data_IF_839217222238
#
_entry.id   IF_839217222238
#
_cell.length_a   1.000
_cell.length_b   1.000
_cell.length_c   1.000
_cell.angle_alpha   90.00
_cell.angle_beta   90.00
_cell.angle_gamma   90.00
#
_symmetry.space_group_name_H-M   'P 1'
#
loop_
_entity.id
_entity.type
_entity.pdbx_description
1 polymer ?
#
# COMPACT_ATOMS: atom_id res chain seq x y z
N UNK A 1 -6.64 -6.32 -23.13
CA UNK A 1 -7.15 -5.12 -22.08
C UNK A 1 -6.39 -4.48 -21.14
N UNK A 2 -5.27 -4.35 -21.20
CA UNK A 2 -4.18 -3.55 -20.59
C UNK A 2 -3.75 -3.45 -21.98
N UNK A 3 -4.03 -1.82 -22.56
CA UNK A 3 -3.29 -1.24 -23.66
C UNK A 3 -1.28 -1.52 -23.58
N UNK A 4 -0.91 -1.40 -24.58
CA UNK A 4 0.92 -1.89 -25.19
C UNK A 4 1.34 -0.91 -24.39
N UNK A 5 1.02 -0.63 -23.37
CA UNK A 5 2.32 0.63 -22.81
C UNK A 5 3.90 0.06 -23.45
N UNK A 6 4.33 0.61 -24.45
CA UNK A 6 5.69 0.82 -24.60
C UNK A 6 6.99 0.29 -23.55
N UNK A 7 8.10 -0.06 -23.90
CA UNK A 7 9.32 -0.76 -22.79
C UNK A 7 9.57 0.73 -22.52
N UNK A 8 9.35 1.65 -23.21
CA UNK A 8 10.34 3.23 -23.01
C UNK A 8 8.95 3.79 -21.81
N UNK A 9 8.04 3.74 -21.67
CA UNK A 9 7.14 4.33 -21.04
C UNK A 9 6.65 3.36 -19.76
N UNK A 10 7.09 2.47 -19.44
CA UNK A 10 7.11 1.39 -18.54
C UNK A 10 8.62 1.71 -17.81
N UNK A 11 9.43 1.86 -18.54
CA UNK A 11 10.74 2.56 -17.69
C UNK A 11 10.02 3.65 -17.57
N UNK A 12 9.71 4.48 -17.97
CA UNK A 12 9.44 6.24 -17.20
C UNK A 12 8.40 6.57 -15.69
N UNK A 13 7.69 5.16 -16.29
CA UNK A 13 6.37 5.25 -14.98
C UNK A 13 7.20 4.61 -13.91
N UNK A 14 7.43 3.40 -14.04
CA UNK A 14 8.00 2.32 -12.77
C UNK A 14 8.76 3.28 -11.62
N UNK A 15 9.69 4.22 -11.76
CA UNK A 15 10.47 4.96 -10.73
C UNK A 15 9.56 5.55 -10.26
N UNK A 16 8.95 6.86 -10.32
CA UNK A 16 8.25 7.52 -9.97
C UNK A 16 6.70 6.80 -9.52
N UNK A 17 6.18 5.53 -9.52
CA UNK A 17 5.48 4.89 -9.04
C UNK A 17 5.82 4.13 -7.74
N UNK A 18 6.55 3.47 -8.17
CA UNK A 18 7.38 2.81 -6.75
C UNK A 18 7.46 3.65 -5.77
N UNK A 19 8.55 4.79 -6.05
CA UNK A 19 8.76 5.66 -5.22
C UNK A 19 7.28 5.97 -4.38
N UNK A 20 6.27 6.39 -4.76
CA UNK A 20 5.41 7.28 -4.41
C UNK A 20 4.33 5.55 -3.35
N UNK A 21 4.63 4.71 -4.07
CA UNK A 21 3.89 3.34 -3.34
C UNK A 21 4.77 3.07 -2.31
N UNK A 22 6.33 3.39 -2.13
CA UNK A 22 6.83 3.24 -0.86
C UNK A 22 6.72 3.72 -0.02
N UNK A 23 6.17 5.34 0.02
CA UNK A 23 5.86 6.31 0.75
C UNK A 23 4.42 5.86 1.69
N UNK A 24 3.71 5.72 0.13
CA UNK A 24 2.13 5.26 1.24
C UNK A 24 2.20 4.20 1.24
N UNK A 25 3.18 3.06 1.85
CA UNK A 25 3.14 1.89 2.15
C UNK A 25 3.60 2.17 3.44
N UNK A 26 4.56 2.94 3.50
CA UNK A 26 5.41 3.30 5.09
C UNK A 26 4.34 4.44 6.07
N UNK A 27 3.73 5.25 5.70
CA UNK A 27 3.05 5.94 5.93
C UNK A 27 1.31 5.04 6.33
N UNK A 28 0.95 4.17 5.76
CA UNK A 28 -0.15 3.04 6.30
C UNK A 28 0.39 2.01 6.96
N UNK A 29 1.60 1.91 7.62
CA UNK A 29 2.23 1.36 8.29
C UNK A 29 2.50 2.05 9.82
N UNK A 30 3.06 3.19 9.31
CA UNK A 30 2.65 4.18 10.35
C UNK A 30 1.75 4.96 11.32
N UNK A 31 0.51 5.01 10.24
CA UNK A 31 -0.71 5.30 10.95
C UNK A 31 -1.29 4.41 11.44
N UNK A 32 -1.40 2.91 11.21
CA UNK A 32 -1.92 1.49 12.02
C UNK A 32 -1.21 1.78 13.09
N UNK A 33 0.04 1.66 13.41
CA UNK A 33 0.86 1.99 15.03
C UNK A 33 0.66 3.40 15.39
N UNK A 34 0.32 4.15 14.40
CA UNK A 34 -0.44 5.26 15.90
C UNK A 34 -1.82 5.19 15.94
N UNK A 35 -2.57 4.44 15.44
CA UNK A 35 -3.59 4.10 15.79
C UNK A 35 -3.80 2.85 16.58
N UNK A 36 -2.73 2.29 17.05
CA UNK A 36 -2.81 1.32 18.19
C UNK A 36 -2.37 1.91 19.26
N UNK A 37 -1.24 2.83 19.32
CA UNK A 37 -0.80 3.67 20.55
C UNK A 37 -2.13 4.30 20.72
N UNK A 38 -3.22 5.05 19.98
CA UNK A 38 -4.27 5.93 20.45
C UNK A 38 -5.28 4.77 21.22
N UNK A 39 -5.66 3.65 21.27
CA UNK A 39 -6.60 2.75 21.83
C UNK A 39 -5.72 1.71 22.93
N UNK A 40 -3.91 2.20 22.97
CA UNK A 40 -3.51 1.37 24.15
C UNK A 40 -3.30 0.09 23.82
N UNK A 41 -3.31 -0.27 22.50
CA UNK A 41 -3.11 -1.75 22.20
C UNK A 41 -1.82 -2.00 21.15
N UNK A 42 -1.16 -2.73 21.43
CA UNK A 42 0.24 -3.27 20.52
C UNK A 42 -0.04 -4.02 19.37
N UNK A 43 -1.07 -5.28 19.29
CA UNK A 43 -1.24 -6.13 18.02
C UNK A 43 -2.87 -5.30 18.15
N UNK A 44 -3.28 -5.29 16.38
CA UNK A 44 -4.51 -5.26 15.99
C UNK A 44 -5.51 -5.81 16.69
N UNK A 45 -5.28 -7.29 17.02
CA UNK A 45 -6.12 -8.97 17.16
C UNK A 45 -4.98 -9.48 17.16
N UNK A 46 -5.48 -11.10 17.41
CA UNK A 46 -5.37 -12.64 17.22
C UNK A 46 -5.63 -13.20 15.78
N UNK A 47 -5.96 -12.42 15.03
CA UNK A 47 -6.73 -13.27 13.87
C UNK A 47 -5.45 -14.75 13.09
N UNK A 48 -4.58 -14.45 13.15
CA UNK A 48 -3.49 -15.31 12.76
C UNK A 48 -2.64 -15.55 14.12
N UNK A 49 -2.54 -16.72 14.76
CA UNK A 49 -1.99 -17.35 15.69
C UNK A 49 -0.28 -16.93 15.44
N UNK A 50 0.31 -16.09 16.27
CA UNK A 50 1.36 -16.23 16.40
C UNK A 50 1.94 -15.08 15.54
N UNK A 51 0.94 -14.37 14.54
CA UNK A 51 1.55 -13.41 13.51
C UNK A 51 0.71 -12.26 13.59
N UNK A 52 -0.01 -12.02 14.72
CA UNK A 52 -0.51 -10.63 14.63
C UNK A 52 -2.09 -10.47 14.51
N UNK A 53 -2.52 -9.04 14.45
CA UNK A 53 -3.96 -8.82 13.52
C UNK A 53 -3.91 -8.92 12.04
N UNK A 54 -4.95 -9.16 11.74
CA UNK A 54 -5.43 -8.77 10.14
C UNK A 54 -4.87 -7.44 9.70
N UNK A 55 -4.93 -6.37 10.56
CA UNK A 55 -5.28 -4.66 10.37
C UNK A 55 -3.16 -4.69 9.87
N UNK A 56 -2.50 -5.61 11.16
CA UNK A 56 -1.30 -5.76 11.05
C UNK A 56 -0.56 -6.26 9.67
N UNK A 57 -1.23 -6.82 8.58
CA UNK A 57 -0.96 -7.64 7.56
C UNK A 57 -1.45 -6.98 6.01
N UNK A 58 -2.45 -5.48 6.30
CA UNK A 58 -3.05 -4.85 5.17
C UNK A 58 -3.02 -3.52 5.23
N UNK A 59 -2.75 -2.73 6.57
CA UNK A 59 -2.08 -1.53 6.80
C UNK A 59 -1.89 -0.86 5.41
N UNK A 60 -0.50 -1.10 4.96
CA UNK A 60 0.63 -0.63 4.22
C UNK A 60 -0.26 -0.77 2.58
N UNK A 61 -1.19 -1.97 2.45
CA UNK A 61 -1.64 -2.48 1.12
C UNK A 61 -2.95 -1.43 1.32
N UNK A 62 -4.16 -1.44 2.13
CA UNK A 62 -5.41 -0.72 2.25
C UNK A 62 -4.32 1.40 1.73
N UNK A 63 -3.39 1.67 1.98
CA UNK A 63 -2.67 2.73 1.49
C UNK A 63 -2.46 3.07 0.40
N UNK A 64 -2.32 2.02 -0.14
CA UNK A 64 -1.38 1.62 -1.64
C UNK A 64 -2.23 1.25 -2.36
N UNK A 65 -3.27 0.68 -2.17
CA UNK A 65 -4.58 0.03 -3.01
C UNK A 65 -5.25 1.56 -3.78
N UNK A 66 -6.02 2.78 -3.17
CA UNK A 66 -6.43 3.74 -4.26
C UNK A 66 -5.16 4.13 -5.07
N UNK A 67 -4.17 4.36 -4.51
CA UNK A 67 -3.26 4.98 -5.71
C UNK A 67 -2.87 4.01 -6.53
N UNK A 68 -2.79 2.82 -6.38
CA UNK A 68 -2.87 2.21 -7.25
C UNK A 68 -3.69 1.63 -8.59
N UNK A 69 -4.72 2.16 -8.07
CA UNK A 69 -6.01 2.02 -8.86
C UNK A 69 -6.13 3.08 -9.81
N UNK A 70 -6.27 3.87 -8.70
CA UNK A 70 -6.38 5.29 -10.10
C UNK A 70 -5.22 5.80 -10.60
N UNK A 71 -3.95 5.10 -10.25
CA UNK A 71 -2.46 5.63 -11.32
C UNK A 71 -2.68 4.42 -12.76
N UNK A 72 -3.58 2.95 -12.82
CA UNK A 72 -3.97 2.26 -13.32
C UNK A 72 -4.82 2.99 -14.59
N UNK A 73 -5.57 3.36 -13.90
CA UNK A 73 -6.71 4.13 -14.41
C UNK A 73 -6.60 4.95 -15.43
N UNK A 74 -5.26 5.47 -14.88
CA UNK A 74 -5.37 6.71 -15.37
C UNK A 74 -4.17 6.80 -16.41
N UNK A 75 -3.20 6.27 -16.14
CA UNK A 75 -1.93 6.52 -17.07
C UNK A 75 -1.34 4.73 -17.23
N UNK A 76 -2.46 3.74 -17.02
CA UNK A 76 -2.42 2.19 -18.15
C UNK A 76 -3.70 2.39 -18.91
N UNK A 77 -4.83 1.90 -18.14
CA UNK A 77 -6.00 1.99 -19.23
C UNK A 77 -6.34 2.86 -20.38
#
# INVERSE_FOLDING_TARGET
>A
LLPELGWGQLAIYSLPFGLCVGVLAQTGDLLESALKRAHAIKDSGRFLPGHGGLLDRIDSVLFTTPFVYYFLVIFVL
#
